data_IF_181175479569
#
_entry.id   IF_181175479569
#
_cell.length_a   1.000
_cell.length_b   1.000
_cell.length_c   1.000
_cell.angle_alpha   90.00
_cell.angle_beta   90.00
_cell.angle_gamma   90.00
#
_symmetry.space_group_name_H-M   'P 1'
#
loop_
_entity.id
_entity.type
_entity.pdbx_description
1 polymer ?
#
# COMPACT_ATOMS: atom_id res chain seq x y z
N UNK A 1 3.17 7.18 2.05
CA UNK A 1 4.02 6.25 2.11
C UNK A 1 4.75 5.81 1.12
N UNK A 2 6.10 5.25 1.43
CA UNK A 2 7.27 4.95 0.53
C UNK A 2 7.58 3.54 0.32
N UNK A 3 7.14 3.40 -1.41
CA UNK A 3 7.14 1.89 -1.17
C UNK A 3 9.05 1.25 -2.06
N UNK A 4 9.76 0.80 -0.72
CA UNK A 4 11.23 0.38 -1.36
C UNK A 4 11.41 -1.02 -0.97
N UNK A 5 11.91 -1.86 -1.08
CA UNK A 5 12.44 -3.17 -0.60
C UNK A 5 12.99 -2.44 0.62
N UNK A 6 13.33 -2.87 1.77
CA UNK A 6 13.83 -3.01 2.97
C UNK A 6 15.66 -2.92 2.53
N UNK A 7 16.03 -1.40 2.79
CA UNK A 7 17.46 -1.25 2.23
C UNK A 7 18.73 -1.58 3.38
N UNK A 8 18.01 -1.24 4.87
CA UNK A 8 18.64 -1.01 5.75
C UNK A 8 19.14 -2.62 6.59
N UNK A 9 20.66 -2.75 6.06
CA UNK A 9 21.21 -3.73 6.64
C UNK A 9 21.88 -4.38 5.48
N UNK A 10 22.36 -5.51 6.26
CA UNK A 10 23.45 -6.92 5.69
C UNK A 10 22.12 -7.28 4.85
N UNK A 11 22.55 -8.04 3.04
CA UNK A 11 21.57 -8.88 2.48
C UNK A 11 21.13 -10.17 3.63
N UNK A 12 21.52 -10.48 4.50
CA UNK A 12 21.31 -11.85 5.41
C UNK A 12 20.38 -11.10 6.92
N UNK A 13 20.50 -10.35 6.69
CA UNK A 13 19.66 -9.93 7.94
C UNK A 13 18.06 -9.41 7.20
N UNK A 14 18.22 -8.59 6.21
CA UNK A 14 16.95 -8.23 5.36
C UNK A 14 15.90 -9.92 5.03
N UNK A 15 16.93 -10.86 4.37
CA UNK A 15 16.71 -11.53 4.25
C UNK A 15 15.68 -12.72 5.65
N UNK A 16 16.55 -12.79 6.52
CA UNK A 16 16.10 -13.18 7.92
C UNK A 16 14.53 -12.78 8.04
N UNK A 17 14.54 -11.40 8.46
CA UNK A 17 13.33 -10.37 8.27
C UNK A 17 12.22 -10.76 7.29
N UNK A 18 12.75 -11.17 6.01
CA UNK A 18 10.84 -11.69 5.15
C UNK A 18 11.08 -12.96 5.62
N UNK A 19 11.67 -14.33 5.83
CA UNK A 19 11.14 -15.15 6.13
C UNK A 19 9.96 -15.10 7.84
N UNK A 20 11.30 -14.33 8.75
CA UNK A 20 10.06 -14.10 9.96
C UNK A 20 8.86 -13.28 9.27
N UNK A 21 8.62 -12.43 8.64
CA UNK A 21 7.64 -12.03 8.18
C UNK A 21 6.70 -13.02 7.46
N UNK A 22 6.80 -14.00 6.67
CA UNK A 22 6.21 -14.87 5.86
C UNK A 22 5.76 -15.70 6.64
N UNK A 23 6.73 -16.21 8.17
CA UNK A 23 6.10 -16.83 9.12
C UNK A 23 4.72 -15.98 9.77
N UNK A 24 4.86 -15.02 9.93
CA UNK A 24 3.18 -13.95 10.24
C UNK A 24 2.36 -14.27 9.12
N UNK A 25 2.67 -13.79 8.05
CA UNK A 25 1.49 -13.75 7.01
C UNK A 25 0.84 -16.12 7.15
N UNK A 26 1.69 -16.81 7.03
CA UNK A 26 1.46 -18.11 7.13
C UNK A 26 0.83 -18.71 8.31
N UNK A 27 1.00 -17.76 9.51
CA UNK A 27 0.35 -18.54 10.65
C UNK A 27 -1.61 -17.61 10.90
N UNK A 28 -1.23 -16.45 10.21
CA UNK A 28 -2.58 -16.08 9.88
C UNK A 28 -3.34 -16.56 8.96
N UNK A 29 -3.20 -16.52 7.73
CA UNK A 29 -3.84 -17.59 6.95
C UNK A 29 -4.39 -18.69 7.43
N UNK A 30 -3.31 -19.66 8.02
CA UNK A 30 -3.95 -20.87 8.71
C UNK A 30 -5.02 -20.59 9.89
N UNK A 31 -5.04 -19.51 10.11
CA UNK A 31 -5.67 -19.95 11.94
C UNK A 31 -6.65 -18.97 11.00
N UNK A 32 -7.07 -18.10 10.07
CA UNK A 32 -7.93 -17.55 9.50
C UNK A 32 -9.15 -19.06 8.72
N UNK A 33 -8.04 -19.84 7.78
CA UNK A 33 -8.77 -21.05 7.44
C UNK A 33 -9.23 -22.08 8.47
N UNK A 34 -8.58 -21.93 9.61
CA UNK A 34 -9.14 -23.04 10.34
C UNK A 34 -10.08 -22.49 11.41
N UNK A 35 -10.58 -21.15 11.29
CA UNK A 35 -11.51 -20.48 11.76
C UNK A 35 -13.04 -20.61 11.05
N UNK A 36 -12.87 -20.80 9.94
CA UNK A 36 -13.60 -20.81 8.76
C UNK A 36 -14.11 -22.25 8.25
N UNK A 37 -13.01 -23.45 8.60
CA UNK A 37 -13.50 -24.71 8.43
C UNK A 37 -14.65 -25.39 9.15
N UNK A 38 -15.21 -24.35 10.61
CA UNK A 38 -16.38 -24.47 10.91
C UNK A 38 -17.60 -23.86 9.76
N UNK A 39 -17.57 -23.17 9.40
CA UNK A 39 -18.93 -22.00 8.61
C UNK A 39 -18.73 -22.98 6.98
N UNK A 40 -17.06 -23.54 6.55
CA UNK A 40 -17.07 -23.99 5.06
C UNK A 40 -16.58 -22.79 4.25
N UNK A 41 -16.59 -21.88 4.29
CA UNK A 41 -16.15 -20.51 3.86
C UNK A 41 -14.72 -20.92 3.85
N UNK A 42 -14.29 -20.16 2.44
CA UNK A 42 -12.74 -20.04 2.65
C UNK A 42 -12.87 -17.93 2.59
N UNK A 43 -11.62 -17.81 3.46
CA UNK A 43 -11.10 -16.26 3.35
C UNK A 43 -10.70 -16.14 1.45
N UNK A 44 -11.81 -15.26 1.13
CA UNK A 44 -11.49 -14.77 -0.19
C UNK A 44 -11.01 -12.92 0.14
N UNK A 45 -10.24 -12.73 -0.89
CA UNK A 45 -9.64 -11.22 -0.90
C UNK A 45 -8.17 -10.71 -0.41
N UNK A 46 -8.63 -8.78 -0.29
CA UNK A 46 -7.47 -8.87 0.41
C UNK A 46 -6.97 -8.91 2.22
N UNK A 47 -6.17 -9.50 2.32
CA UNK A 47 -5.58 -9.32 3.79
C UNK A 47 -4.29 -8.15 3.58
N UNK A 48 -4.71 -6.69 4.66
CA UNK A 48 -3.51 -6.42 4.63
C UNK A 48 -2.82 -6.34 6.48
N UNK A 49 -1.73 -6.63 6.56
CA UNK A 49 -1.66 -6.87 7.68
C UNK A 49 -0.22 -5.18 8.13
N UNK A 50 -0.67 -4.51 9.47
CA UNK A 50 0.09 -3.76 9.54
C UNK A 50 1.26 -4.09 10.54
N UNK A 51 2.99 -3.73 10.18
CA UNK A 51 3.86 -4.64 11.28
C UNK A 51 4.83 -3.88 11.44
N UNK A 52 4.99 -3.58 13.07
CA UNK A 52 6.24 -2.78 13.60
C UNK A 52 7.50 -3.82 13.97
N UNK A 53 8.30 -3.45 13.60
CA UNK A 53 9.69 -4.13 13.08
C UNK A 53 11.15 -3.23 14.53
N UNK A 54 10.83 -3.38 15.39
CA UNK A 54 11.99 -3.03 16.54
C UNK A 54 13.06 -3.02 15.90
N UNK A 55 14.35 -2.30 17.00
CA UNK A 55 15.42 -2.21 16.68
C UNK A 55 16.25 -3.05 16.21
N UNK A 56 15.69 -4.42 17.27
CA UNK A 56 16.10 -5.94 17.55
C UNK A 56 15.52 -6.77 16.32
N UNK A 57 14.98 -6.46 15.01
CA UNK A 57 14.11 -7.23 14.51
C UNK A 57 13.23 -8.01 14.52
N UNK A 58 12.40 -7.19 15.99
CA UNK A 58 11.56 -7.83 16.51
C UNK A 58 10.33 -7.93 16.03
N UNK A 59 9.66 -8.62 15.33
CA UNK A 59 7.76 -8.15 14.58
C UNK A 59 6.88 -8.19 15.56
N UNK A 60 6.11 -7.02 15.32
CA UNK A 60 4.90 -7.32 16.01
C UNK A 60 3.65 -6.48 14.97
N UNK A 61 2.54 -7.12 15.08
CA UNK A 61 1.30 -7.28 14.65
C UNK A 61 0.95 -5.89 15.14
N UNK A 62 -0.02 -5.08 14.51
CA UNK A 62 -0.58 -3.94 14.79
C UNK A 62 -1.80 -3.97 14.56
N UNK A 63 -2.04 -4.18 13.52
CA UNK A 63 -3.57 -4.25 12.86
C UNK A 63 -3.79 -5.51 11.83
N UNK A 64 -4.52 -5.60 11.32
CA UNK A 64 -5.19 -6.41 10.36
C UNK A 64 -6.23 -5.88 9.73
N UNK A 65 -6.20 -5.48 8.27
CA UNK A 65 -7.56 -5.07 7.27
C UNK A 65 -7.75 -5.66 6.39
N UNK A 66 -9.35 -6.24 6.32
CA UNK A 66 -9.69 -7.41 5.24
C UNK A 66 -10.01 -6.32 3.84
N UNK A 67 -9.12 -5.27 3.93
CA UNK A 67 -9.04 -4.68 2.26
C UNK A 67 -7.22 -4.05 2.24
N UNK A 68 -7.19 -3.43 1.12
CA UNK A 68 -5.95 -2.78 0.94
C UNK A 68 -6.16 -1.66 2.07
N UNK A 69 -4.25 -1.53 2.32
CA UNK A 69 -4.33 -0.04 3.60
C UNK A 69 -4.35 1.38 1.93
N UNK A 70 -4.19 2.46 3.18
CA UNK A 70 -4.89 3.57 2.61
C UNK A 70 -4.15 4.71 3.38
N UNK A 71 -2.48 4.93 2.78
CA UNK A 71 -2.48 5.07 1.49
C UNK A 71 -1.29 3.93 0.86
N UNK A 72 -1.38 2.79 1.21
CA UNK A 72 -0.62 2.49 0.39
C UNK A 72 -1.16 1.38 -0.92
N UNK A 73 -2.38 1.51 -0.80
CA UNK A 73 -2.90 1.10 -2.09
C UNK A 73 -2.55 2.10 -3.34
N UNK A 74 -2.72 3.17 -3.39
CA UNK A 74 -1.91 4.42 -4.29
C UNK A 74 -0.91 4.16 -4.85
N UNK A 75 -0.19 4.13 -3.39
CA UNK A 75 1.33 3.86 -3.87
C UNK A 75 1.61 2.43 -4.81
N UNK A 76 1.49 1.15 -4.62
CA UNK A 76 1.18 0.02 -4.90
C UNK A 76 0.96 0.02 -6.16
N UNK A 77 -0.60 0.75 -6.69
CA UNK A 77 -1.06 0.75 -7.82
C UNK A 77 0.00 1.56 -8.97
N UNK A 78 0.42 2.84 -8.23
CA UNK A 78 1.57 3.11 -9.26
C UNK A 78 2.75 2.89 -9.80
N UNK A 79 2.96 1.76 -8.27
CA UNK A 79 4.04 1.08 -8.53
C UNK A 79 3.67 0.25 -10.01
N UNK A 80 3.37 -0.57 -9.63
CA UNK A 80 2.73 -2.04 -10.39
C UNK A 80 2.07 -1.36 -12.07
N UNK A 81 1.69 -0.02 -12.02
CA UNK A 81 1.53 0.67 -13.41
C UNK A 81 3.36 0.73 -13.90
N UNK A 82 3.54 1.47 -13.45
CA UNK A 82 5.39 1.81 -13.78
C UNK A 82 5.99 0.32 -14.32
N UNK A 83 5.84 -0.43 -13.61
CA UNK A 83 6.55 -2.30 -13.64
C UNK A 83 5.44 -2.68 -14.87
N UNK A 84 4.38 -2.05 -15.70
CA UNK A 84 4.02 -3.02 -16.68
C UNK A 84 2.94 -4.09 -16.13
N UNK A 85 2.19 -3.73 -14.91
CA UNK A 85 1.66 -4.79 -14.15
C UNK A 85 -0.06 -4.63 -14.45
N UNK A 86 -0.91 -5.34 -15.13
CA UNK A 86 -1.79 -4.89 -14.97
C UNK A 86 -2.41 -5.83 -13.67
N UNK A 87 -2.94 -4.90 -12.95
CA UNK A 87 -3.41 -5.50 -11.19
C UNK A 87 -4.66 -6.29 -11.78
N UNK A 88 -5.72 -6.29 -12.15
CA UNK A 88 -6.84 -7.45 -12.74
C UNK A 88 -6.24 -8.28 -13.71
N UNK A 89 -5.48 -8.09 -14.58
CA UNK A 89 -4.93 -9.31 -14.87
C UNK A 89 -4.58 -10.00 -13.66
N UNK A 90 -3.60 -9.82 -12.67
CA UNK A 90 -2.59 -10.68 -11.60
C UNK A 90 -3.72 -10.86 -10.63
N UNK A 91 -5.13 -10.46 -10.56
CA UNK A 91 -6.07 -11.22 -9.53
C UNK A 91 -6.40 -11.88 -10.24
N UNK A 92 -7.01 -12.14 -11.31
CA UNK A 92 -7.63 -13.20 -12.32
C UNK A 92 -7.10 -13.90 -13.15
N UNK A 93 -5.86 -13.95 -13.15
CA UNK A 93 -5.31 -14.71 -14.04
C UNK A 93 -3.93 -15.49 -13.86
N UNK A 94 -3.75 -15.12 -12.36
CA UNK A 94 -2.32 -15.86 -11.55
C UNK A 94 -2.71 -15.34 -10.11
N UNK A 95 -4.02 -16.05 -9.89
CA UNK A 95 -4.43 -16.05 -8.66
C UNK A 95 -2.79 -17.01 -7.67
N UNK A 96 -2.35 -16.48 -6.90
CA UNK A 96 -1.80 -17.28 -5.41
C UNK A 96 -2.53 -18.12 -4.71
N UNK A 97 -2.71 -19.23 -5.58
CA UNK A 97 -3.43 -20.55 -5.03
C UNK A 97 -2.93 -21.49 -3.63
N UNK A 98 -1.88 -20.99 -3.75
CA UNK A 98 -0.51 -21.50 -1.95
C UNK A 98 0.41 -20.48 -1.68
N UNK A 99 -0.46 -19.67 -0.53
CA UNK A 99 0.63 -18.99 0.11
C UNK A 99 2.19 -19.64 0.19
N UNK A 100 2.17 -20.67 -0.16
CA UNK A 100 3.32 -21.81 0.04
C UNK A 100 4.50 -20.94 -0.91
N UNK A 101 3.95 -20.76 -2.32
CA UNK A 101 4.33 -20.77 -3.74
C UNK A 101 4.63 -19.34 -3.76
N UNK A 102 4.20 -18.07 -2.34
CA UNK A 102 4.68 -16.82 -2.51
C UNK A 102 6.17 -16.62 -2.03
N UNK A 103 7.06 -16.37 -3.44
CA UNK A 103 8.62 -16.30 -2.82
C UNK A 103 8.42 -14.54 -2.73
N UNK A 104 8.19 -14.48 -1.39
CA UNK A 104 8.56 -12.63 -1.35
C UNK A 104 10.07 -12.38 -1.65
N UNK A 105 10.67 -12.95 -1.47
CA UNK A 105 12.18 -12.58 -1.96
C UNK A 105 12.10 -11.90 -3.59
N UNK A 106 11.56 -12.78 -3.98
CA UNK A 106 11.46 -12.16 -5.71
C UNK A 106 11.07 -11.10 -6.07
N UNK A 107 10.13 -10.68 -5.13
CA UNK A 107 9.51 -9.08 -5.22
C UNK A 107 10.41 -7.83 -5.25
N UNK A 108 12.12 -8.56 -4.70
CA UNK A 108 12.65 -7.65 -4.27
C UNK A 108 13.94 -7.63 -5.49
N UNK A 109 14.11 -8.15 -6.45
CA UNK A 109 15.08 -8.43 -7.40
C UNK A 109 15.63 -7.54 -8.28
N UNK A 110 14.44 -7.04 -8.96
CA UNK A 110 13.84 -6.05 -9.65
C UNK A 110 14.22 -4.24 -9.19
N UNK A 111 14.67 -4.03 -7.64
CA UNK A 111 15.09 -3.20 -7.57
C UNK A 111 15.11 -1.68 -8.16
N UNK A 112 14.37 -1.12 -9.36
CA UNK A 112 14.65 -0.12 -10.27
C UNK A 112 12.98 0.32 -9.76
N UNK A 113 13.15 1.53 -8.57
CA UNK A 113 12.41 2.71 -8.66
C UNK A 113 11.46 2.71 -7.46
N UNK A 114 11.56 4.16 -6.98
CA UNK A 114 10.75 4.43 -5.79
C UNK A 114 9.60 5.02 -5.93
N UNK A 115 8.48 4.74 -5.15
CA UNK A 115 7.43 5.46 -4.90
C UNK A 115 7.00 6.02 -3.79
N UNK A 116 6.71 7.35 -4.27
CA UNK A 116 6.17 7.91 -2.65
C UNK A 116 4.72 8.45 -2.87
N UNK A 117 3.86 8.32 -1.72
CA UNK A 117 2.50 8.85 -1.70
C UNK A 117 2.69 9.86 -0.22
N UNK A 118 1.88 11.45 -0.72
CA UNK A 118 1.86 11.93 0.51
C UNK A 118 0.56 12.41 0.19
N UNK A 119 -0.41 12.08 1.59
CA UNK A 119 -1.54 12.10 1.88
C UNK A 119 -1.79 14.21 2.40
N UNK A 120 -2.49 14.44 1.45
CA UNK A 120 -2.90 15.90 1.77
C UNK A 120 -3.92 15.80 2.60
N UNK A 121 -4.47 15.97 3.87
CA UNK A 121 -5.63 15.88 4.94
C UNK A 121 -5.56 17.65 5.59
N UNK A 122 -7.06 17.46 5.53
CA UNK A 122 -7.85 18.53 6.38
C UNK A 122 -6.84 19.15 7.32
N UNK A 123 -7.05 20.56 7.98
CA UNK A 123 -6.61 21.18 9.09
C UNK A 123 -7.33 20.41 10.35
N UNK A 124 -6.75 19.38 11.45
CA UNK A 124 -7.09 19.64 12.85
C UNK A 124 -6.99 17.55 12.54
N UNK A 125 -7.19 17.39 11.41
CA UNK A 125 -7.05 15.40 11.01
C UNK A 125 -6.07 15.01 12.13
N UNK A 126 -6.47 13.99 12.76
CA UNK A 126 -7.74 13.48 12.30
C UNK A 126 -8.75 13.58 13.20
N UNK A 127 -8.77 14.60 14.39
CA UNK A 127 -9.80 14.97 15.44
C UNK A 127 -10.99 15.83 14.86
N UNK A 128 -11.24 17.09 15.02
CA UNK A 128 -12.24 18.03 14.39
C UNK A 128 -11.68 18.82 13.12
N UNK A 129 -12.18 18.89 11.91
CA UNK A 129 -11.57 19.48 11.01
C UNK A 129 -13.06 20.22 10.10
N UNK A 130 -12.89 21.29 9.34
CA UNK A 130 -13.38 21.79 8.28
C UNK A 130 -13.51 20.93 6.99
N UNK A 131 -14.96 21.46 6.61
CA UNK A 131 -14.82 20.49 5.06
C UNK A 131 -15.52 21.98 4.21
N UNK A 132 -15.75 21.66 2.84
CA UNK A 132 -16.11 22.55 1.69
C UNK A 132 -15.34 23.81 1.26
N UNK A 133 -13.56 23.76 1.67
CA UNK A 133 -12.76 24.41 0.60
C UNK A 133 -12.48 23.40 -0.81
N UNK A 134 -12.37 24.76 -1.26
CA UNK A 134 -11.91 24.80 -2.63
C UNK A 134 -10.30 24.46 -2.80
N UNK A 135 -10.13 23.17 -4.29
CA UNK A 135 -9.06 22.71 -4.19
C UNK A 135 -8.62 23.24 -5.61
N UNK A 136 -7.45 23.99 -5.54
CA UNK A 136 -6.97 24.40 -6.73
C UNK A 136 -5.64 23.26 -7.18
N UNK A 137 -6.09 22.82 -8.36
CA UNK A 137 -5.26 21.45 -8.83
C UNK A 137 -4.54 22.01 -9.93
N UNK A 138 -4.81 22.98 -11.14
CA UNK A 138 -4.46 23.89 -12.33
C UNK A 138 -2.83 23.62 -12.78
N UNK A 139 -2.19 24.07 -11.07
CA UNK A 139 -0.95 23.76 -11.84
C UNK A 139 0.09 22.55 -11.45
N UNK A 140 -1.08 21.61 -10.97
CA UNK A 140 -0.76 20.18 -11.13
C UNK A 140 -0.48 19.21 -12.32
N UNK A 141 0.50 18.90 -12.82
CA UNK A 141 0.53 18.32 -14.25
C UNK A 141 0.66 16.62 -13.84
N UNK A 142 -0.39 15.66 -14.43
CA UNK A 142 -0.34 14.50 -14.01
C UNK A 142 0.46 14.02 -15.47
N UNK A 143 1.35 13.10 -15.18
CA UNK A 143 1.98 12.01 -15.69
C UNK A 143 1.74 10.39 -15.37
N UNK A 144 2.52 9.61 -16.65
CA UNK A 144 2.88 8.42 -16.17
C UNK A 144 3.67 8.07 -14.78
N UNK A 145 4.57 9.17 -14.12
CA UNK A 145 5.03 9.30 -12.91
C UNK A 145 4.47 10.21 -11.91
N UNK A 146 3.36 10.70 -11.86
CA UNK A 146 2.65 12.01 -11.23
C UNK A 146 1.45 11.46 -11.36
N UNK A 147 0.55 10.73 -10.29
CA UNK A 147 -0.51 10.84 -10.01
C UNK A 147 -1.50 11.77 -8.76
N UNK A 148 -2.55 12.16 -8.77
CA UNK A 148 -3.38 12.22 -7.81
C UNK A 148 -4.75 11.16 -8.21
N UNK A 149 -4.47 10.89 -6.49
CA UNK A 149 -5.98 10.21 -6.32
C UNK A 149 -6.69 10.65 -5.41
N UNK A 150 -7.62 11.08 -5.58
CA UNK A 150 -9.24 11.72 -5.01
C UNK A 150 -9.68 10.67 -3.84
N UNK A 151 -9.59 11.20 -2.30
CA UNK A 151 -10.37 10.68 -1.32
C UNK A 151 -11.68 11.14 -1.31
N UNK A 152 -11.27 12.45 0.29
CA UNK A 152 -12.33 13.14 0.62
C UNK A 152 -12.48 14.35 -0.23
N UNK A 153 -13.06 14.33 -1.44
CA UNK A 153 -13.38 15.38 -2.23
C UNK A 153 -14.42 15.62 -2.97
N UNK A 154 -15.08 15.95 -3.53
CA UNK A 154 -16.20 16.01 -4.65
C UNK A 154 -16.51 17.43 -5.45
N UNK A 155 -17.15 16.92 -6.91
CA UNK A 155 -17.05 18.16 -7.74
C UNK A 155 -18.18 18.68 -7.05
N UNK A 156 -17.94 20.61 -7.11
CA UNK A 156 -18.84 21.50 -6.77
C UNK A 156 -19.22 22.68 -7.75
N UNK A 157 -20.57 22.76 -8.47
CA UNK A 157 -20.33 23.90 -9.17
C UNK A 157 -18.54 23.84 -10.15
N UNK A 158 -18.03 23.08 -10.87
CA UNK A 158 -16.86 22.33 -11.85
C UNK A 158 -15.94 22.71 -11.23
N UNK A 159 -15.50 22.69 -9.59
CA UNK A 159 -14.74 22.59 -8.55
C UNK A 159 -14.54 21.51 -7.48
N UNK A 160 -13.50 21.42 -7.88
CA UNK A 160 -13.38 20.49 -6.31
C UNK A 160 -13.22 20.88 -5.37
N UNK A 161 -13.83 20.19 -4.46
CA UNK A 161 -13.96 20.79 -2.82
C UNK A 161 -14.00 19.42 -1.84
N UNK A 162 -13.25 20.10 -0.82
CA UNK A 162 -12.80 18.60 0.40
C UNK A 162 -14.22 18.16 0.99
N UNK A 163 -14.39 16.94 1.34
CA UNK A 163 -15.27 16.42 1.82
C UNK A 163 -15.05 15.68 3.21
N UNK A 164 -13.92 15.75 2.97
CA UNK A 164 -13.42 14.69 4.31
C UNK A 164 -12.19 14.75 4.93
N UNK A 165 -11.25 14.22 5.93
CA UNK A 165 -10.34 14.25 6.59
C UNK A 165 -9.16 13.82 5.84
N UNK A 166 -9.00 12.99 5.04
CA UNK A 166 -7.99 12.85 4.01
C UNK A 166 -8.92 13.46 2.70
N UNK A 167 -8.00 14.32 2.02
CA UNK A 167 -8.39 15.07 0.98
C UNK A 167 -8.12 14.11 -0.28
N UNK A 168 -6.70 14.30 -0.62
CA UNK A 168 -6.35 13.67 -1.87
C UNK A 168 -4.87 12.70 -1.70
N UNK A 169 -4.05 12.52 -2.51
CA UNK A 169 -2.92 11.91 -2.52
C UNK A 169 -2.06 12.56 -3.53
N UNK A 170 -0.91 12.82 -3.49
CA UNK A 170 0.21 13.16 -4.75
C UNK A 170 0.95 11.78 -4.23
N UNK A 171 0.62 11.01 -5.64
CA UNK A 171 1.84 9.59 -5.86
C UNK A 171 3.01 10.16 -6.66
N UNK A 172 4.19 9.84 -6.29
CA UNK A 172 5.22 10.18 -7.41
C UNK A 172 6.04 8.46 -7.43
N UNK A 173 6.40 8.19 -9.14
CA UNK A 173 7.50 7.30 -9.24
C UNK A 173 8.90 7.88 -9.45
N UNK A 174 10.00 7.45 -9.08
CA UNK A 174 11.30 7.68 -10.05
C UNK A 174 12.17 6.51 -9.97
N UNK A 175 13.20 6.60 -10.70
CA UNK A 175 14.37 5.68 -10.48
C UNK A 175 14.98 5.38 -9.18
N UNK A 176 15.28 6.41 -8.41
CA UNK A 176 16.04 6.93 -7.13
C UNK A 176 14.94 7.90 -5.99
N UNK A 177 15.35 7.70 -4.86
CA UNK A 177 14.66 7.95 -3.84
C UNK A 177 14.31 9.39 -4.00
N UNK A 178 15.53 10.13 -4.25
CA UNK A 178 15.45 11.80 -3.90
C UNK A 178 14.65 12.27 -4.99
N UNK A 179 14.57 11.93 -6.19
CA UNK A 179 13.62 12.40 -7.60
C UNK A 179 12.23 11.96 -7.03
N UNK A 180 11.71 11.04 -6.60
CA UNK A 180 10.86 10.31 -6.04
C UNK A 180 9.82 11.10 -4.88
N UNK A 181 9.97 11.86 -3.85
CA UNK A 181 10.20 12.19 -3.07
C UNK A 181 10.14 14.27 -3.39
#
# INVERSE_FOLDING_TARGET
AVSHPLSYGHKNEIYKLYQDIEKVLVKTINGINDYNKKSKTKYLGFLYIGLMIDSANKIKVLEYNCRMGDPETQNLMLTLENKGIDFLDMILNDPVTNIQDLNIANFDQDGEGYCCTIVLAAKGYPESYEKGFYIDTRDITENENIKIFHAGTMLDDNKICSTGGRILTVNTYAKNKEKAI
#
